data_IF_055153267736
#
_entry.id   IF_055153267736
#
_cell.length_a   1.000
_cell.length_b   1.000
_cell.length_c   1.000
_cell.angle_alpha   90.00
_cell.angle_beta   90.00
_cell.angle_gamma   90.00
#
_symmetry.space_group_name_H-M   'P 1'
#
loop_
_entity.id
_entity.type
_entity.pdbx_description
1 polymer ?
#
# COMPACT_ATOMS: atom_id res chain seq x y z
N UNK A 1 36.04 67.49 19.28
CA UNK A 1 35.92 65.96 20.09
C UNK A 1 34.55 64.99 20.56
N UNK A 2 33.87 66.18 20.91
CA UNK A 2 32.43 65.22 21.89
C UNK A 2 31.91 64.04 20.45
N UNK A 3 31.46 65.08 19.00
CA UNK A 3 31.01 64.23 17.72
C UNK A 3 32.44 63.27 17.37
N UNK A 4 33.13 62.75 17.37
CA UNK A 4 33.97 61.68 16.95
C UNK A 4 33.87 60.73 17.73
N UNK A 5 33.76 60.79 19.31
CA UNK A 5 33.55 59.77 20.22
C UNK A 5 31.64 59.62 20.24
N UNK A 6 30.80 60.27 19.65
CA UNK A 6 29.52 59.91 19.28
C UNK A 6 29.56 59.05 18.39
N UNK A 7 30.70 58.80 16.91
CA UNK A 7 31.03 58.14 15.86
C UNK A 7 30.71 56.81 16.38
N UNK A 8 32.28 56.90 17.13
CA UNK A 8 32.33 55.43 17.63
C UNK A 8 31.87 54.71 18.09
N UNK A 9 30.80 55.39 19.21
CA UNK A 9 30.07 55.00 20.42
C UNK A 9 28.84 54.23 19.15
N UNK A 10 28.53 55.17 18.18
CA UNK A 10 27.56 54.35 17.31
C UNK A 10 27.72 53.19 16.49
N UNK A 11 29.19 53.39 16.13
CA UNK A 11 29.85 51.92 15.15
C UNK A 11 30.00 50.71 16.16
N UNK A 12 30.09 51.20 16.98
CA UNK A 12 30.80 50.00 18.28
C UNK A 12 29.12 49.47 18.53
N UNK A 13 27.97 50.33 18.89
CA UNK A 13 26.09 49.73 18.53
C UNK A 13 26.22 48.94 17.48
N UNK A 14 26.11 49.27 16.23
CA UNK A 14 26.00 48.54 15.44
C UNK A 14 26.67 47.47 14.87
N UNK A 15 28.20 47.32 15.21
CA UNK A 15 28.91 46.32 15.53
C UNK A 15 28.63 44.96 16.35
N UNK A 16 28.18 45.71 17.52
CA UNK A 16 27.50 44.45 18.29
C UNK A 16 25.93 44.06 18.16
N UNK A 17 25.12 44.55 17.53
CA UNK A 17 23.83 44.20 16.67
C UNK A 17 23.67 43.29 15.49
N UNK A 18 25.28 43.75 14.58
CA UNK A 18 25.26 43.12 13.92
C UNK A 18 25.95 41.90 13.87
N UNK A 19 26.49 41.59 14.87
CA UNK A 19 27.30 40.60 15.74
C UNK A 19 25.77 39.42 16.31
N UNK A 20 25.27 40.15 17.12
CA UNK A 20 23.97 39.38 17.65
C UNK A 20 22.62 39.13 16.40
N UNK A 21 22.85 39.92 15.54
CA UNK A 21 21.94 39.21 13.81
C UNK A 21 22.76 38.21 13.81
N UNK A 22 24.08 38.04 13.26
CA UNK A 22 24.75 37.11 12.49
C UNK A 22 25.19 35.57 13.28
N UNK A 23 25.12 35.56 14.39
CA UNK A 23 25.20 34.51 15.44
C UNK A 23 23.23 33.90 15.35
N UNK A 24 22.78 34.50 15.46
CA UNK A 24 21.01 34.38 15.28
C UNK A 24 20.65 33.80 13.64
N UNK A 25 21.38 33.87 12.91
CA UNK A 25 21.33 33.31 11.37
C UNK A 25 22.38 32.30 11.44
N UNK A 26 23.45 32.08 12.51
CA UNK A 26 24.64 30.74 11.95
C UNK A 26 23.26 29.91 12.71
N UNK A 27 22.94 29.86 14.01
CA UNK A 27 22.07 28.94 14.30
C UNK A 27 21.24 28.35 14.11
N UNK A 28 20.25 29.25 13.07
CA UNK A 28 18.79 28.92 12.14
C UNK A 28 19.79 28.06 11.16
N UNK A 29 21.06 28.73 10.28
CA UNK A 29 21.56 27.50 9.42
C UNK A 29 22.27 26.85 9.79
N UNK A 30 22.33 26.52 10.83
CA UNK A 30 23.24 25.18 11.61
C UNK A 30 22.03 24.38 11.57
N UNK A 31 20.74 24.93 12.44
CA UNK A 31 19.50 24.34 12.78
C UNK A 31 18.92 23.13 11.45
N UNK A 32 19.27 24.54 10.20
CA UNK A 32 18.68 24.22 8.89
C UNK A 32 19.42 23.12 8.52
N UNK A 33 20.88 22.91 8.50
CA UNK A 33 21.24 22.26 7.80
C UNK A 33 21.80 21.04 8.61
N UNK A 34 21.33 20.59 10.02
CA UNK A 34 20.82 19.00 10.98
C UNK A 34 20.16 18.75 10.07
N UNK A 35 18.63 19.29 10.08
CA UNK A 35 17.45 19.11 10.23
C UNK A 35 17.19 18.40 8.36
N UNK A 36 18.27 18.66 7.58
CA UNK A 36 18.12 18.51 6.10
C UNK A 36 19.47 17.63 6.05
N UNK A 37 20.48 17.32 6.76
CA UNK A 37 21.27 16.18 7.06
C UNK A 37 20.45 15.10 7.54
N UNK A 38 20.10 15.44 8.70
CA UNK A 38 19.05 13.96 9.13
C UNK A 38 18.30 13.43 8.37
N UNK A 39 17.21 14.22 7.76
CA UNK A 39 16.43 13.99 6.46
C UNK A 39 16.56 13.07 5.36
N UNK A 40 18.38 13.26 4.76
CA UNK A 40 19.09 13.07 4.19
C UNK A 40 19.69 11.11 4.20
N UNK A 41 19.93 11.54 5.56
CA UNK A 41 20.40 10.12 6.11
C UNK A 41 19.01 9.25 6.37
N UNK A 42 18.09 9.83 7.03
CA UNK A 42 16.48 8.99 7.09
C UNK A 42 16.54 8.16 5.74
N UNK A 43 16.48 9.20 4.67
CA UNK A 43 15.82 8.85 3.11
C UNK A 43 16.60 7.35 2.77
N UNK A 44 18.86 7.64 2.89
CA UNK A 44 19.44 6.92 2.32
C UNK A 44 19.14 5.58 3.40
N UNK A 45 19.44 5.80 4.45
CA UNK A 45 18.69 4.15 5.51
C UNK A 45 17.22 3.76 4.55
N UNK A 46 16.55 4.48 4.60
CA UNK A 46 15.01 3.75 4.02
C UNK A 46 15.67 3.32 2.48
N UNK A 47 15.95 3.63 1.25
CA UNK A 47 16.81 3.41 0.54
C UNK A 47 17.41 2.08 0.61
N UNK A 48 18.56 2.25 1.14
CA UNK A 48 19.23 0.86 1.56
C UNK A 48 18.44 -0.54 2.44
N UNK A 49 17.51 -0.09 3.02
CA UNK A 49 16.47 -0.76 3.98
C UNK A 49 16.07 -1.82 2.88
N UNK A 50 15.04 -0.73 2.03
CA UNK A 50 13.92 -1.37 0.74
C UNK A 50 15.19 -2.21 -0.47
N UNK A 51 15.94 -1.47 -0.79
CA UNK A 51 16.71 -1.99 -1.81
C UNK A 51 17.66 -2.73 -1.99
N UNK A 52 18.09 -3.03 -0.80
CA UNK A 52 19.66 -4.06 -0.51
C UNK A 52 19.61 -4.92 0.39
N UNK A 53 18.89 -4.61 1.45
CA UNK A 53 18.72 -5.52 2.78
C UNK A 53 17.95 -6.72 2.09
N UNK A 54 16.62 -6.68 1.42
CA UNK A 54 16.15 -8.26 0.72
C UNK A 54 16.99 -8.99 -0.14
N UNK A 55 17.58 -8.22 -0.84
CA UNK A 55 19.07 -8.76 -1.67
C UNK A 55 20.08 -9.70 -0.80
N UNK A 56 20.67 -9.03 0.49
CA UNK A 56 21.37 -9.42 1.06
C UNK A 56 20.91 -10.52 2.10
N UNK A 57 20.04 -10.90 2.47
CA UNK A 57 18.90 -11.70 3.09
C UNK A 57 18.12 -12.83 2.34
N UNK A 58 18.70 -13.61 2.94
CA UNK A 58 18.63 -15.19 2.23
C UNK A 58 16.94 -15.16 1.73
N UNK A 59 16.41 -15.91 0.64
CA UNK A 59 15.07 -15.60 0.44
C UNK A 59 14.32 -16.17 1.46
N UNK A 60 13.69 -15.57 2.69
CA UNK A 60 12.32 -15.55 3.60
C UNK A 60 11.70 -17.51 2.86
N UNK A 61 12.06 -18.05 2.87
CA UNK A 61 10.83 -19.33 2.67
C UNK A 61 9.29 -18.74 3.19
N UNK A 62 8.77 -18.27 1.79
CA UNK A 62 6.93 -17.45 1.75
C UNK A 62 6.30 -18.30 2.49
N UNK A 63 6.61 -19.60 2.03
CA UNK A 63 5.50 -20.94 1.95
C UNK A 63 5.28 -21.19 3.86
N UNK A 64 6.53 -21.20 4.50
CA UNK A 64 6.64 -21.13 6.29
C UNK A 64 6.36 -20.10 6.44
N UNK A 65 6.28 -18.60 6.13
CA UNK A 65 6.30 -17.73 6.80
C UNK A 65 4.54 -16.77 6.30
N UNK A 66 4.00 -17.31 5.59
CA UNK A 66 2.71 -16.86 5.48
C UNK A 66 1.73 -17.83 4.69
N UNK A 67 1.82 -19.09 4.70
CA UNK A 67 1.19 -20.05 4.00
C UNK A 67 1.33 -20.64 2.84
N UNK A 68 0.88 -21.91 2.16
CA UNK A 68 1.06 -22.26 1.09
C UNK A 68 0.30 -21.93 -0.13
N UNK A 69 -0.86 -20.74 0.10
CA UNK A 69 -1.50 -20.47 -1.06
C UNK A 69 -1.55 -18.96 -1.04
N UNK A 70 -1.55 -18.45 -2.37
CA UNK A 70 -1.82 -17.23 -2.71
C UNK A 70 -2.39 -16.59 -3.50
N UNK A 71 -3.54 -15.63 -3.14
CA UNK A 71 -4.90 -15.56 -4.51
C UNK A 71 -4.67 -14.30 -4.47
N UNK A 72 -4.87 -13.84 -6.04
CA UNK A 72 -4.19 -12.84 -6.52
C UNK A 72 -5.49 -12.25 -7.64
N UNK A 73 -6.64 -11.58 -7.25
CA UNK A 73 -7.94 -10.97 -7.49
C UNK A 73 -7.56 -9.96 -9.28
N UNK A 74 -7.66 -9.77 -9.94
CA UNK A 74 -7.47 -9.33 -11.69
C UNK A 74 -6.20 -9.56 -11.90
N UNK A 75 -5.83 -10.60 -12.38
CA UNK A 75 -4.61 -11.47 -12.20
C UNK A 75 -4.82 -12.12 -13.80
N UNK A 76 -5.07 -11.56 -14.82
CA UNK A 76 -4.96 -11.77 -16.32
C UNK A 76 -4.33 -10.68 -16.92
N UNK A 77 -4.20 -9.63 -16.42
CA UNK A 77 -2.73 -8.45 -16.67
C UNK A 77 -1.84 -7.76 -15.79
N UNK A 78 -1.16 -7.04 -15.90
CA UNK A 78 -0.68 -5.60 -15.13
C UNK A 78 -0.09 -6.10 -14.07
N UNK A 79 -0.22 -5.40 -13.32
CA UNK A 79 0.22 -5.23 -11.84
C UNK A 79 0.07 -6.56 -11.39
N UNK A 80 -1.49 -7.69 -11.42
CA UNK A 80 -1.96 -8.64 -10.61
C UNK A 80 -1.38 -9.93 -11.29
N UNK A 81 -0.97 -9.88 -12.67
CA UNK A 81 -0.04 -11.06 -13.26
C UNK A 81 1.06 -10.95 -13.00
N UNK A 82 1.68 -9.88 -12.69
CA UNK A 82 3.05 -9.79 -12.22
C UNK A 82 3.14 -9.94 -10.63
N UNK A 83 2.25 -9.66 -9.81
CA UNK A 83 2.29 -10.45 -8.39
C UNK A 83 1.63 -12.01 -8.52
N UNK A 84 1.35 -12.44 -9.14
CA UNK A 84 1.30 -13.96 -9.53
C UNK A 84 2.36 -14.89 -9.45
N UNK A 85 3.10 -13.75 -10.73
CA UNK A 85 4.56 -14.54 -11.24
C UNK A 85 5.30 -14.27 -10.00
N UNK A 86 5.85 -13.48 -9.45
CA UNK A 86 6.50 -13.20 -8.13
C UNK A 86 6.18 -14.03 -6.92
N UNK A 87 5.10 -13.98 -6.54
CA UNK A 87 4.40 -15.07 -5.18
C UNK A 87 4.94 -16.54 -5.73
N UNK A 88 4.59 -17.10 -7.22
CA UNK A 88 5.13 -18.08 -7.60
C UNK A 88 6.45 -18.49 -8.08
N UNK A 89 7.10 -17.95 -8.14
CA UNK A 89 8.65 -17.76 -7.92
C UNK A 89 9.14 -17.58 -6.75
N UNK A 90 8.29 -17.61 -5.68
CA UNK A 90 8.89 -17.91 -4.13
C UNK A 90 8.42 -19.33 -3.48
N UNK A 91 7.52 -20.06 -5.06
CA UNK A 91 6.69 -21.20 -4.75
C UNK A 91 6.08 -21.65 -3.46
N UNK A 92 5.19 -20.52 -4.07
CA UNK A 92 3.96 -20.24 -3.63
C UNK A 92 2.53 -20.98 -4.70
N UNK A 93 1.85 -21.97 -4.11
CA UNK A 93 0.79 -22.24 -4.78
C UNK A 93 -0.41 -21.12 -5.25
N UNK A 94 -0.46 -20.92 -6.40
CA UNK A 94 -1.17 -19.54 -6.69
C UNK A 94 -2.57 -19.42 -7.38
N UNK A 95 -3.60 -19.05 -6.86
CA UNK A 95 -5.27 -18.98 -6.80
C UNK A 95 -5.23 -17.80 -7.84
N UNK A 96 -5.58 -17.77 -9.20
CA UNK A 96 -6.13 -16.62 -10.05
C UNK A 96 -7.81 -16.54 -10.23
N UNK A 97 -8.17 -15.07 -9.61
CA UNK A 97 -9.39 -14.94 -9.81
C UNK A 97 -9.89 -13.80 -10.69
N UNK A 98 -10.19 -13.66 -12.03
CA UNK A 98 -10.51 -12.90 -12.94
C UNK A 98 -12.00 -13.10 -13.93
N UNK A 99 -12.29 -12.21 -14.94
CA UNK A 99 -14.01 -12.35 -15.55
C UNK A 99 -13.68 -13.65 -16.64
N UNK A 100 -12.32 -13.21 -17.21
CA UNK A 100 -11.86 -14.11 -18.39
C UNK A 100 -11.52 -15.33 -18.19
N UNK A 101 -12.32 -16.69 -18.12
CA UNK A 101 -11.57 -18.11 -18.32
C UNK A 101 -10.47 -18.45 -18.71
N UNK A 102 -10.73 -18.03 -20.45
CA UNK A 102 -9.36 -18.00 -21.44
C UNK A 102 -8.19 -17.59 -20.93
N UNK A 103 -8.49 -16.38 -20.53
CA UNK A 103 -7.04 -15.62 -20.29
C UNK A 103 -6.56 -15.81 -18.75
N UNK A 104 -7.81 -16.56 -17.94
CA UNK A 104 -6.93 -17.34 -16.41
C UNK A 104 -6.28 -18.56 -17.19
N UNK A 105 -7.16 -19.18 -17.90
CA UNK A 105 -6.33 -20.85 -18.10
C UNK A 105 -4.78 -20.59 -18.92
N UNK A 106 -4.82 -19.45 -19.78
CA UNK A 106 -3.50 -19.15 -20.57
C UNK A 106 -2.51 -18.56 -19.30
N UNK A 107 -2.51 -17.68 -18.08
CA UNK A 107 -1.89 -17.12 -17.52
C UNK A 107 -1.37 -18.37 -16.04
N UNK A 108 -2.39 -19.31 -16.25
CA UNK A 108 -2.00 -20.84 -15.24
C UNK A 108 -1.42 -21.72 -15.65
N UNK A 109 -1.35 -21.69 -16.64
CA UNK A 109 -0.65 -22.39 -17.31
C UNK A 109 1.15 -22.28 -17.37
N UNK A 110 1.20 -21.08 -17.88
CA UNK A 110 2.52 -19.93 -18.29
C UNK A 110 3.26 -20.21 -16.60
N UNK A 111 2.56 -19.76 -15.63
CA UNK A 111 2.61 -19.70 -14.17
C UNK A 111 3.22 -21.32 -13.62
N UNK A 112 2.42 -21.98 -14.01
CA UNK A 112 2.36 -23.43 -13.63
C UNK A 112 4.16 -24.47 -14.09
N UNK A 113 4.02 -24.18 -15.64
CA UNK A 113 5.00 -24.54 -16.18
C UNK A 113 6.30 -24.02 -15.93
N UNK A 114 6.48 -22.61 -15.82
CA UNK A 114 7.50 -21.85 -15.37
C UNK A 114 8.10 -21.74 -14.21
N UNK A 115 7.17 -21.65 -13.25
CA UNK A 115 7.28 -21.97 -11.72
C UNK A 115 7.47 -23.31 -11.15
N UNK A 116 6.88 -24.24 -11.50
CA UNK A 116 6.51 -25.68 -11.01
C UNK A 116 5.56 -26.12 -9.64
N UNK A 117 4.36 -24.93 -9.57
CA UNK A 117 4.15 -24.93 -8.66
C UNK A 117 2.23 -25.10 -8.98
N UNK A 118 1.56 -25.42 -7.97
CA UNK A 118 0.29 -25.70 -7.92
C UNK A 118 -0.80 -24.35 -8.78
N UNK A 119 -1.42 -24.64 -9.64
CA UNK A 119 -2.62 -23.25 -9.33
C UNK A 119 -3.40 -23.70 -9.79
N UNK A 120 -4.35 -23.18 -9.64
CA UNK A 120 -6.21 -22.53 -9.41
C UNK A 120 -7.26 -21.27 -9.98
N UNK A 121 -8.01 -21.86 -10.51
CA UNK A 121 -8.66 -20.34 -11.31
C UNK A 121 -9.98 -20.29 -10.71
N UNK A 122 -10.44 -19.44 -10.24
CA UNK A 122 -11.76 -18.99 -9.95
C UNK A 122 -12.29 -17.60 -10.98
N UNK A 123 -13.27 -18.00 -11.56
CA UNK A 123 -14.13 -17.45 -12.62
C UNK A 123 -14.77 -16.43 -11.49
N UNK A 124 -15.21 -15.77 -11.37
CA UNK A 124 -15.50 -14.17 -10.91
C UNK A 124 -15.51 -12.97 -11.61
N UNK A 125 -16.97 -12.51 -11.73
CA UNK A 125 -17.07 -11.27 -12.12
C UNK A 125 -17.81 -10.28 -11.14
N UNK A 126 -16.65 -9.37 -10.41
CA UNK A 126 -16.87 -8.99 -8.88
C UNK A 126 -18.04 -7.81 -9.40
N UNK A 127 -18.63 -7.34 -10.53
CA UNK A 127 -19.86 -6.33 -10.85
C UNK A 127 -20.83 -6.86 -10.38
N UNK A 128 -21.45 -8.27 -10.81
CA UNK A 128 -22.47 -8.95 -10.13
C UNK A 128 -22.51 -8.95 -8.74
N UNK A 129 -21.83 -8.03 -7.82
CA UNK A 129 -22.01 -7.89 -6.69
C UNK A 129 -22.12 -9.03 -5.33
N UNK A 130 -22.98 -9.42 -4.93
CA UNK A 130 -22.63 -10.47 -3.75
C UNK A 130 -22.90 -11.86 -4.22
N UNK A 131 -23.43 -12.25 -5.15
CA UNK A 131 -23.94 -13.38 -5.94
C UNK A 131 -22.62 -14.18 -5.87
N UNK A 132 -21.46 -13.61 -6.10
CA UNK A 132 -20.17 -14.37 -6.44
C UNK A 132 -19.20 -14.68 -5.11
N UNK A 133 -19.33 -14.66 -4.11
CA UNK A 133 -18.65 -14.77 -2.71
C UNK A 133 -18.69 -15.84 -2.35
N UNK A 134 -20.35 -16.89 -2.30
CA UNK A 134 -20.66 -17.82 -2.27
C UNK A 134 -20.04 -19.41 -2.59
N UNK A 135 -19.78 -18.85 -4.22
CA UNK A 135 -18.60 -19.87 -4.53
C UNK A 135 -17.15 -19.57 -4.74
N UNK A 136 -16.88 -18.35 -4.55
CA UNK A 136 -15.48 -18.28 -3.98
C UNK A 136 -15.05 -18.63 -2.25
N UNK A 137 -15.93 -18.47 -1.67
CA UNK A 137 -15.80 -19.15 -0.33
C UNK A 137 -16.08 -20.43 -0.41
N UNK A 138 -16.26 -20.92 -0.90
CA UNK A 138 -16.93 -22.58 -1.38
C UNK A 138 -15.23 -22.99 -1.25
N UNK A 139 -14.91 -23.09 -3.09
CA UNK A 139 -13.59 -23.03 -3.34
C UNK A 139 -12.50 -22.79 -2.66
N UNK A 140 -12.63 -22.17 -1.80
CA UNK A 140 -11.61 -21.63 -0.76
C UNK A 140 -11.29 -22.31 0.53
N UNK A 141 -12.53 -22.97 0.91
CA UNK A 141 -12.53 -23.80 2.37
C UNK A 141 -11.45 -24.54 2.74
N UNK A 142 -10.94 -25.34 2.03
CA UNK A 142 -10.07 -26.54 3.02
C UNK A 142 -8.30 -25.56 1.96
N UNK A 143 -8.17 -24.94 1.56
CA UNK A 143 -6.98 -23.79 1.55
C UNK A 143 -6.25 -23.26 2.24
N UNK A 144 -4.79 -23.38 2.65
CA UNK A 144 -4.13 -22.78 3.51
C UNK A 144 -3.65 -21.28 2.49
N UNK A 145 -4.91 -20.27 2.85
CA UNK A 145 -4.76 -18.82 2.07
C UNK A 145 -3.17 -18.37 3.06
N UNK A 146 -2.24 -17.90 2.62
CA UNK A 146 -1.15 -17.07 3.19
C UNK A 146 -0.98 -15.83 2.89
N UNK A 147 -1.42 -15.51 1.67
CA UNK A 147 -1.39 -13.98 0.99
C UNK A 147 -2.47 -14.06 -0.07
N UNK A 148 -3.15 -12.81 0.06
CA UNK A 148 -4.08 -11.95 -0.66
C UNK A 148 -3.67 -10.99 -1.27
N UNK A 149 -3.56 -10.67 -2.64
CA UNK A 149 -3.13 -9.72 -3.35
C UNK A 149 -4.61 -9.24 -4.13
N UNK A 150 -5.71 -7.98 -3.51
CA UNK A 150 -6.72 -7.55 -4.01
C UNK A 150 -5.99 -6.34 -5.45
N UNK A 151 -5.65 -7.09 -6.55
CA UNK A 151 -5.49 -5.96 -7.49
C UNK A 151 -6.41 -5.77 -8.79
N UNK A 152 -7.93 -6.62 -8.29
CA UNK A 152 -8.82 -6.18 -8.94
C UNK A 152 -9.36 -4.51 -8.87
N UNK A 153 -9.94 -3.85 -10.25
CA UNK A 153 -10.14 -2.61 -10.40
C UNK A 153 -10.46 -2.21 -11.58
N UNK A 154 -11.85 -1.09 -11.24
CA UNK A 154 -12.52 -0.99 -12.77
C UNK A 154 -12.13 0.92 -12.32
N UNK A 155 -12.08 1.71 -13.67
CA UNK A 155 -12.21 2.75 -13.61
C UNK A 155 -12.86 3.21 -14.97
N UNK A 156 -13.16 4.51 -15.03
CA UNK A 156 -13.66 5.32 -16.18
C UNK A 156 -12.97 5.42 -17.34
N UNK A 157 -13.63 5.18 -18.36
CA UNK A 157 -12.83 4.91 -19.59
C UNK A 157 -11.55 6.13 -20.20
N UNK A 158 -12.71 7.44 -19.37
CA UNK A 158 -12.00 8.78 -19.47
C UNK A 158 -12.42 9.66 -18.22
N UNK A 159 -11.70 10.55 -17.75
CA UNK A 159 -12.02 11.67 -16.84
C UNK A 159 -13.70 12.51 -17.34
N UNK A 160 -14.62 12.25 -16.29
CA UNK A 160 -15.59 12.49 -17.08
C UNK A 160 -16.40 12.88 -15.79
N UNK A 161 -17.13 14.20 -15.88
CA UNK A 161 -17.70 14.74 -14.84
C UNK A 161 -18.79 13.95 -13.51
N UNK A 162 -18.58 13.95 -12.72
CA UNK A 162 -19.49 13.27 -11.70
C UNK A 162 -21.10 13.12 -11.83
N UNK A 163 -21.38 14.42 -12.35
CA UNK A 163 -22.76 14.39 -12.80
C UNK A 163 -23.16 13.63 -14.79
N UNK A 164 -22.30 13.01 -15.38
CA UNK A 164 -22.68 12.30 -16.14
C UNK A 164 -22.37 11.23 -15.90
N UNK A 165 -21.89 10.22 -14.67
CA UNK A 165 -21.72 8.77 -14.18
C UNK A 165 -22.92 8.40 -14.53
N UNK A 166 -22.74 7.40 -15.26
CA UNK A 166 -24.30 6.63 -15.40
C UNK A 166 -24.28 5.88 -13.69
N UNK A 167 -25.76 5.54 -12.90
CA UNK A 167 -26.09 4.56 -12.03
C UNK A 167 -25.06 3.36 -11.61
N UNK A 168 -25.23 2.57 -12.87
CA UNK A 168 -24.51 1.33 -13.09
C UNK A 168 -22.98 1.35 -13.18
N UNK A 169 -22.39 2.60 -13.49
CA UNK A 169 -20.82 2.66 -13.33
C UNK A 169 -20.23 2.70 -12.11
N UNK A 170 -21.20 3.59 -11.57
CA UNK A 170 -21.00 4.28 -9.49
C UNK A 170 -20.79 2.65 -9.12
N UNK A 171 -21.93 2.11 -9.20
CA UNK A 171 -22.54 0.39 -8.46
C UNK A 171 -21.29 -0.39 -9.10
N UNK A 172 -20.63 -0.74 -10.34
CA UNK A 172 -19.60 -1.20 -10.86
C UNK A 172 -18.41 -0.91 -9.94
N UNK A 173 -18.08 0.51 -9.74
CA UNK A 173 -16.93 0.72 -8.80
C UNK A 173 -17.41 0.90 -7.11
N UNK A 174 -17.87 0.87 -6.85
CA UNK A 174 -17.93 0.32 -5.48
C UNK A 174 -17.95 -1.20 -5.51
N UNK A 175 -18.76 -2.06 -6.31
CA UNK A 175 -18.97 -3.26 -6.30
C UNK A 175 -17.00 -3.77 -6.56
N UNK A 176 -16.59 -3.43 -7.22
CA UNK A 176 -15.29 -4.18 -8.12
C UNK A 176 -14.17 -3.04 -6.89
N UNK A 177 -14.35 -2.16 -6.72
CA UNK A 177 -12.85 -1.57 -6.01
C UNK A 177 -13.06 -1.28 -4.22
N UNK A 178 -14.77 -1.92 -4.37
CA UNK A 178 -14.71 -1.31 -2.94
C UNK A 178 -15.03 -3.15 -2.24
N UNK A 179 -16.11 -3.22 -2.76
CA UNK A 179 -16.94 -4.55 -1.94
C UNK A 179 -15.99 -5.71 -1.72
N UNK A 180 -15.01 -5.76 -3.47
CA UNK A 180 -14.56 -7.06 -3.64
C UNK A 180 -13.03 -6.87 -3.11
N UNK A 181 -12.66 -5.94 -2.28
CA UNK A 181 -10.95 -6.49 -1.71
C UNK A 181 -11.91 -6.54 -0.06
N UNK A 182 -12.86 -5.60 0.45
CA UNK A 182 -13.11 -5.91 1.63
C UNK A 182 -13.99 -7.25 1.95
N UNK A 183 -14.61 -7.61 0.64
CA UNK A 183 -15.04 -9.33 0.61
C UNK A 183 -14.22 -10.79 0.86
N UNK A 184 -13.07 -10.30 0.29
CA UNK A 184 -11.89 -10.80 0.07
C UNK A 184 -11.36 -11.35 1.25
N UNK A 185 -11.01 -10.11 2.07
CA UNK A 185 -10.93 -9.93 3.32
C UNK A 185 -11.20 -10.85 4.56
N UNK A 186 -12.54 -10.80 4.42
CA UNK A 186 -13.78 -11.16 4.89
C UNK A 186 -13.56 -12.70 4.64
N UNK A 187 -13.54 -13.24 3.55
CA UNK A 187 -13.17 -15.00 3.77
C UNK A 187 -12.01 -15.22 3.97
N UNK A 188 -10.77 -14.51 3.72
CA UNK A 188 -9.58 -15.13 4.25
C UNK A 188 -8.97 -14.83 5.39
N UNK A 189 -9.29 -13.55 6.65
CA UNK A 189 -8.89 -13.25 7.87
C UNK A 189 -8.81 -13.87 8.70
N UNK A 190 -10.49 -14.64 8.79
CA UNK A 190 -10.14 -15.61 10.26
C UNK A 190 -9.57 -16.58 10.03
N UNK A 191 -9.40 -17.20 8.84
CA UNK A 191 -7.83 -18.48 8.94
C UNK A 191 -6.53 -17.74 9.04
N UNK A 192 -6.41 -17.05 8.62
CA UNK A 192 -5.21 -15.79 8.86
C UNK A 192 -5.01 -15.66 10.13
N UNK A 193 -5.95 -14.77 10.88
CA UNK A 193 -5.68 -14.66 12.38
C UNK A 193 -5.70 -16.13 13.18
N UNK A 194 -6.39 -17.04 12.72
CA UNK A 194 -6.00 -18.74 13.92
C UNK A 194 -4.97 -19.33 13.60
N UNK A 195 -4.32 -19.10 12.58
CA UNK A 195 -2.80 -19.16 11.89
C UNK A 195 -1.91 -18.63 12.18
N UNK A 196 -2.13 -17.24 12.94
CA UNK A 196 -1.39 -16.61 12.95
C UNK A 196 -0.49 -15.92 12.07
N UNK A 197 -0.44 -16.16 11.08
CA UNK A 197 0.16 -16.06 10.01
C UNK A 197 -0.78 -15.34 8.50
N UNK A 198 -0.25 -14.96 8.25
CA UNK A 198 -0.66 -14.26 6.39
C UNK A 198 -0.40 -12.36 6.30
N UNK A 199 -0.70 -12.38 4.84
CA UNK A 199 -0.57 -11.26 4.70
C UNK A 199 -1.56 -10.83 3.23
N UNK A 200 -1.94 -9.52 3.65
CA UNK A 200 -3.09 -8.78 2.35
C UNK A 200 -1.97 -7.69 1.69
N UNK A 201 -2.17 -7.44 0.77
CA UNK A 201 -1.95 -6.65 -0.21
C UNK A 201 -3.00 -5.41 -0.90
N UNK A 202 -3.63 -4.48 -0.99
CA UNK A 202 -4.29 -3.98 -1.82
C UNK A 202 -3.49 -2.69 -2.51
N UNK A 203 -3.99 -3.12 -3.80
CA UNK A 203 -3.74 -2.05 -5.58
C UNK A 203 -3.97 -0.85 -5.36
N UNK A 204 -3.89 0.12 -4.82
CA UNK A 204 -4.48 2.03 -4.43
C UNK A 204 -3.85 1.68 -5.68
N UNK A 205 -3.95 3.33 -5.80
CA UNK A 205 -3.51 4.79 -6.58
C UNK A 205 -3.27 6.04 -6.05
N UNK A 206 -2.16 6.56 -6.82
CA UNK A 206 -1.91 7.88 -6.37
C UNK A 206 -2.89 8.48 -6.36
N UNK A 207 -4.13 8.49 -7.09
CA UNK A 207 -5.32 9.61 -7.17
C UNK A 207 -6.28 9.32 -5.52
N UNK A 208 -5.54 8.49 -5.04
CA UNK A 208 -6.33 8.32 -3.35
C UNK A 208 -5.35 9.40 -2.69
N UNK A 209 -4.17 9.70 -3.08
CA UNK A 209 -3.09 10.66 -2.19
C UNK A 209 -3.19 11.97 -2.47
N UNK A 210 -4.09 12.42 -3.83
CA UNK A 210 -4.42 14.01 -4.35
C UNK A 210 -5.32 14.27 -5.27
N UNK A 211 -6.03 15.41 -4.99
CA UNK A 211 -7.31 15.05 -5.88
C UNK A 211 -6.93 15.26 -7.02
N UNK A 212 -8.33 13.96 -8.00
CA UNK A 212 -7.64 14.02 -9.01
C UNK A 212 -9.30 14.53 -9.76
N UNK A 213 -9.55 15.88 -10.09
CA UNK A 213 -10.50 16.19 -11.49
C UNK A 213 -10.72 14.95 -12.33
N UNK A 214 -12.75 15.32 -12.34
CA UNK A 214 -12.77 14.03 -13.30
C UNK A 214 -12.92 12.40 -12.42
N UNK A 215 -12.50 12.20 -11.57
CA UNK A 215 -12.21 10.93 -11.21
C UNK A 215 -12.78 10.87 -9.51
N UNK A 216 -13.45 11.37 -9.45
CA UNK A 216 -14.12 11.19 -7.79
C UNK A 216 -14.63 10.16 -7.34
N UNK A 217 -15.46 9.46 -8.22
CA UNK A 217 -15.44 7.74 -7.50
C UNK A 217 -14.36 7.04 -7.73
N UNK A 218 -13.93 7.31 -8.39
CA UNK A 218 -12.53 6.45 -8.62
C UNK A 218 -11.84 6.33 -7.57
N UNK A 219 -11.35 7.85 -6.90
CA UNK A 219 -10.08 8.35 -5.81
C UNK A 219 -10.98 7.92 -4.81
N UNK A 220 -12.24 8.61 -4.65
CA UNK A 220 -12.54 7.49 -3.47
C UNK A 220 -12.75 5.93 -2.93
N UNK A 221 -12.81 5.26 -4.37
CA UNK A 221 -12.94 3.55 -3.86
C UNK A 221 -11.31 3.73 -3.70
N UNK A 222 -10.29 3.69 -4.10
CA UNK A 222 -9.09 3.72 -3.99
C UNK A 222 -8.77 4.03 -2.62
N UNK A 223 -9.35 5.47 -1.75
CA UNK A 223 -8.55 6.02 -0.44
C UNK A 223 -9.69 4.74 0.31
N UNK A 224 -10.81 4.31 0.15
CA UNK A 224 -11.13 3.26 0.62
C UNK A 224 -10.19 1.86 1.08
N UNK A 225 -9.61 1.49 -0.17
CA UNK A 225 -8.85 -0.14 0.18
C UNK A 225 -7.45 0.77 0.81
N UNK A 226 -7.01 1.94 0.97
CA UNK A 226 -5.95 2.21 1.49
C UNK A 226 -6.40 2.23 3.30
N UNK A 227 -7.19 2.93 3.53
CA UNK A 227 -7.55 3.07 5.25
C UNK A 227 -8.53 1.74 5.66
N UNK A 228 -8.75 0.58 4.78
CA UNK A 228 -8.93 -0.95 5.08
C UNK A 228 -7.92 -1.44 5.54
N UNK A 229 -6.95 -1.46 5.05
CA UNK A 229 -5.64 -2.09 5.12
C UNK A 229 -5.17 -1.80 6.32
N UNK A 230 -5.19 -0.27 6.73
CA UNK A 230 -4.51 0.10 8.56
C UNK A 230 -5.57 -0.62 9.07
N UNK A 231 -6.83 -1.02 9.13
CA UNK A 231 -7.38 -1.53 10.17
C UNK A 231 -7.45 -2.75 10.48
N UNK A 232 -6.98 -3.59 8.58
CA UNK A 232 -6.79 -5.22 9.14
C UNK A 232 -5.27 -5.19 9.33
N UNK A 233 -4.38 -4.69 9.13
CA UNK A 233 -3.09 -4.58 10.15
C UNK A 233 -3.20 -4.53 11.40
N UNK A 234 -4.28 -3.41 11.63
CA UNK A 234 -4.60 -3.39 13.19
C UNK A 234 -5.51 -4.76 14.15
N UNK A 235 -5.83 -5.31 13.28
CA UNK A 235 -6.91 -6.18 13.59
C UNK A 235 -5.80 -7.82 13.56
N UNK A 236 -5.14 -7.65 13.06
CA UNK A 236 -4.00 -8.88 12.93
C UNK A 236 -2.93 -8.73 14.40
N UNK A 237 -2.39 -7.32 14.29
CA UNK A 237 -1.49 -6.59 15.14
C UNK A 237 -1.71 -6.44 16.71
N UNK A 238 -3.67 -6.19 16.73
CA UNK A 238 -4.12 -6.44 18.29
C UNK A 238 -3.51 -7.80 19.24
N UNK A 239 -2.91 -9.05 18.67
CA UNK A 239 -2.49 -10.14 19.44
C UNK A 239 -0.69 -9.83 20.02
N UNK A 240 -0.03 -8.56 19.43
CA UNK A 240 1.25 -8.43 19.52
C UNK A 240 1.33 -6.88 20.36
N UNK A 241 1.09 -6.65 21.65
CA UNK A 241 1.15 -5.44 22.34
C UNK A 241 2.24 -4.61 22.00
N UNK A 242 3.30 -5.47 21.68
CA UNK A 242 4.13 -4.09 21.03
C UNK A 242 4.13 -3.38 20.04
N UNK A 243 2.87 -3.82 18.65
CA UNK A 243 2.88 -3.17 17.77
C UNK A 243 1.82 -2.48 17.81
N UNK A 244 0.65 -2.46 18.75
CA UNK A 244 -0.49 -1.82 18.89
C UNK A 244 0.13 -0.54 19.87
N UNK A 245 0.96 -0.07 20.89
CA UNK A 245 1.61 0.95 20.80
C UNK A 245 2.27 1.71 19.99
N UNK A 246 3.08 1.39 18.88
CA UNK A 246 3.61 1.74 18.02
C UNK A 246 2.22 3.17 16.98
N UNK A 247 1.97 1.67 16.53
CA UNK A 247 0.12 2.57 15.80
C UNK A 247 -0.23 3.55 16.66
N UNK A 248 -0.71 3.34 17.87
CA UNK A 248 -1.28 4.60 18.91
C UNK A 248 -0.53 5.75 18.27
N UNK A 249 0.44 6.22 18.77
CA UNK A 249 1.93 7.06 18.76
C UNK A 249 1.63 7.27 17.05
N UNK A 250 1.31 6.56 16.10
CA UNK A 250 1.75 6.65 14.44
C UNK A 250 0.02 8.02 14.51
N UNK A 251 -0.79 7.42 15.09
CA UNK A 251 -2.05 8.08 14.53
C UNK A 251 -2.29 9.23 15.53
N UNK A 252 -1.62 9.44 16.32
CA UNK A 252 -1.39 11.34 17.66
C UNK A 252 -0.88 11.64 16.67
N UNK A 253 0.05 11.36 15.65
CA UNK A 253 0.59 12.35 14.96
C UNK A 253 0.06 13.02 13.87
N UNK A 254 -1.19 12.11 13.53
CA UNK A 254 -2.18 12.71 12.25
C UNK A 254 -2.67 13.68 12.45
N UNK A 255 -3.38 13.85 13.89
CA UNK A 255 -4.84 14.17 14.57
C UNK A 255 -4.12 16.02 15.63
#
# INVERSE_FOLDING_TARGET
>A
MAAVDSFNLLYREIGRSCNCYMEALALVGAWYMARKCFTLVCNSYSLIRLHFIPKLVSRADFVKRYGRWAIVTGSTAGIGQAYAEELASHGLNIILISRSKEKLETVTKEIAETYNVETAIIVADFSKGREVYSSIKEALRDKDIGILVNSVGVFCAYPEYFTRLSEDKLWEIVNVNIAAANMMVHIVLPGMVERKRGAIVNVSSGSCCKPTPQMAAYSASKVSQVSCLMLYCYTIIQRNKNMLNFLKEAFKSYG
#
